data_IF_525344832208
#
_entry.id   IF_525344832208
#
_cell.length_a   1.000
_cell.length_b   1.000
_cell.length_c   1.000
_cell.angle_alpha   90.00
_cell.angle_beta   90.00
_cell.angle_gamma   90.00
#
_symmetry.space_group_name_H-M   'P 1'
#
loop_
_entity.id
_entity.type
_entity.pdbx_description
1 polymer ?
#
# COMPACT_ATOMS: atom_id res chain seq x y z
N UNK A 1 8.93 17.43 -0.09
CA UNK A 1 9.70 16.40 -0.87
C UNK A 1 9.10 15.25 -1.57
N UNK A 2 10.14 15.11 -2.86
CA UNK A 2 8.73 14.30 -3.59
C UNK A 2 10.19 13.05 -4.24
N UNK A 3 10.32 11.90 -3.69
CA UNK A 3 10.65 10.94 -3.84
C UNK A 3 11.03 9.93 -4.94
N UNK A 4 11.62 9.59 -6.06
CA UNK A 4 11.71 8.56 -7.18
C UNK A 4 12.81 7.83 -6.84
N UNK A 5 12.56 6.62 -8.21
CA UNK A 5 13.88 5.98 -8.14
C UNK A 5 14.10 6.16 -9.28
N UNK A 6 15.51 5.20 -10.19
CA UNK A 6 15.51 5.26 -11.61
C UNK A 6 14.59 4.44 -12.77
N UNK A 7 13.77 3.80 -12.02
CA UNK A 7 12.67 2.85 -12.61
C UNK A 7 11.15 3.97 -12.22
N UNK A 8 10.97 5.23 -12.04
CA UNK A 8 9.91 5.44 -11.90
C UNK A 8 9.75 6.04 -12.88
N UNK A 9 8.14 7.14 -13.31
CA UNK A 9 7.85 7.36 -14.32
C UNK A 9 7.95 9.18 -13.97
N UNK A 10 9.51 9.90 -14.50
CA UNK A 10 9.39 11.23 -14.10
C UNK A 10 8.75 12.16 -14.52
N UNK A 11 7.68 11.86 -15.81
CA UNK A 11 6.92 12.87 -16.05
C UNK A 11 5.81 13.14 -14.75
N UNK A 12 5.33 11.91 -13.97
CA UNK A 12 4.98 12.75 -12.84
C UNK A 12 5.49 13.34 -11.58
N UNK A 13 6.83 12.89 -11.59
CA UNK A 13 7.29 13.63 -10.63
C UNK A 13 7.73 15.05 -11.26
N UNK A 14 8.23 15.47 -12.07
CA UNK A 14 8.24 16.28 -12.50
C UNK A 14 6.56 17.62 -12.93
N UNK A 15 5.68 16.78 -13.03
CA UNK A 15 4.00 17.63 -13.32
C UNK A 15 3.98 18.10 -11.16
N UNK A 16 4.06 17.10 -10.53
CA UNK A 16 3.79 17.10 -9.14
C UNK A 16 4.93 17.89 -8.60
N UNK A 17 6.14 18.36 -8.85
CA UNK A 17 6.79 19.26 -8.53
C UNK A 17 6.81 21.02 -8.99
N UNK A 18 5.81 20.94 -10.13
CA UNK A 18 5.66 21.93 -10.80
C UNK A 18 4.27 22.32 -10.17
N UNK A 19 3.38 20.89 -10.32
CA UNK A 19 2.09 21.87 -8.95
C UNK A 19 3.12 22.34 -7.96
N UNK A 20 3.81 21.92 -6.82
CA UNK A 20 3.92 22.49 -5.48
C UNK A 20 4.59 23.40 -6.11
N UNK A 21 5.71 23.95 -6.70
CA UNK A 21 5.92 25.20 -6.99
C UNK A 21 5.12 26.28 -7.48
N UNK A 22 3.86 25.78 -7.90
CA UNK A 22 2.76 26.65 -8.37
C UNK A 22 1.62 26.86 -7.39
N UNK A 23 1.80 26.37 -5.90
CA UNK A 23 0.76 26.39 -5.32
C UNK A 23 2.24 26.95 -3.80
N UNK A 24 3.00 27.75 -4.20
CA UNK A 24 4.11 28.52 -3.58
C UNK A 24 5.08 27.43 -2.42
N UNK A 25 5.01 25.97 -2.54
CA UNK A 25 5.67 25.21 -2.21
C UNK A 25 6.65 25.66 -2.57
N UNK A 26 8.18 25.03 -2.02
CA UNK A 26 9.49 24.84 -2.36
C UNK A 26 9.64 23.15 -2.83
N UNK A 27 9.43 23.08 -3.95
CA UNK A 27 9.80 21.55 -4.24
C UNK A 27 11.04 21.00 -3.98
N UNK A 28 11.55 19.95 -3.11
CA UNK A 28 12.63 18.65 -3.58
C UNK A 28 12.45 17.87 -3.96
N UNK A 29 13.03 17.58 -5.32
CA UNK A 29 12.88 15.82 -5.68
C UNK A 29 14.24 15.40 -5.68
N UNK A 30 13.92 14.03 -5.23
CA UNK A 30 14.86 13.07 -4.84
C UNK A 30 14.77 11.95 -5.50
N UNK A 31 15.98 11.40 -6.19
CA UNK A 31 16.08 10.52 -7.11
C UNK A 31 17.31 9.59 -6.68
N UNK A 32 16.82 8.34 -6.18
CA UNK A 32 17.38 7.46 -6.14
C UNK A 32 17.57 6.31 -6.84
N UNK A 33 19.11 5.18 -7.47
CA UNK A 33 18.95 4.50 -7.71
C UNK A 33 17.83 3.06 -7.32
N UNK A 34 17.29 2.74 -8.25
CA UNK A 34 15.96 1.47 -7.81
C UNK A 34 17.14 0.37 -6.86
N UNK A 35 16.71 0.15 -5.45
CA UNK A 35 16.75 -0.95 -5.14
C UNK A 35 16.41 -2.41 -5.44
N UNK A 36 17.51 -3.24 -5.12
CA UNK A 36 16.66 -4.66 -5.45
C UNK A 36 15.76 -5.19 -4.58
N UNK A 37 15.17 -4.53 -3.71
CA UNK A 37 14.05 -4.98 -2.53
C UNK A 37 13.07 -4.03 -2.32
N UNK A 38 11.91 -3.69 -1.57
CA UNK A 38 11.28 -2.75 -1.09
C UNK A 38 11.26 -2.80 0.27
N UNK A 39 10.21 -1.61 0.33
CA UNK A 39 10.33 -1.35 2.47
C UNK A 39 12.09 -1.61 2.99
N UNK A 40 11.96 -2.19 3.87
CA UNK A 40 13.15 -2.51 4.86
C UNK A 40 14.38 -3.55 3.86
N UNK A 41 13.63 -4.51 3.32
CA UNK A 41 14.50 -4.69 2.15
C UNK A 41 16.06 -3.92 1.42
N UNK A 42 14.99 -2.41 1.02
CA UNK A 42 16.01 -1.90 -0.01
C UNK A 42 17.21 -1.34 0.78
N UNK A 43 16.90 -1.26 2.56
CA UNK A 43 17.98 -0.62 3.26
C UNK A 43 19.50 -0.68 2.84
N UNK A 44 19.95 -1.70 2.32
CA UNK A 44 21.25 -1.87 2.05
C UNK A 44 21.84 -1.08 1.21
N UNK A 45 20.73 -1.05 0.15
CA UNK A 45 21.06 0.31 -0.80
C UNK A 45 20.69 2.15 -0.80
N UNK A 46 19.79 2.34 0.32
CA UNK A 46 19.65 3.59 0.18
C UNK A 46 20.45 4.59 1.19
N UNK A 47 20.81 5.33 0.96
CA UNK A 47 21.20 6.79 1.71
C UNK A 47 20.57 7.00 2.88
N UNK A 48 20.95 6.16 3.44
CA UNK A 48 20.00 6.05 4.99
C UNK A 48 19.63 7.61 6.35
N UNK A 49 20.94 8.17 5.95
CA UNK A 49 20.94 9.40 6.92
C UNK A 49 20.77 10.76 6.30
N UNK A 50 20.88 10.64 4.91
CA UNK A 50 20.94 11.91 4.13
C UNK A 50 19.01 11.49 3.61
N UNK A 51 18.96 10.48 3.24
CA UNK A 51 17.23 10.55 3.03
C UNK A 51 16.77 10.69 4.22
N UNK A 52 16.88 9.91 5.16
CA UNK A 52 15.78 10.33 6.76
C UNK A 52 15.82 11.90 6.60
N UNK A 53 16.89 12.50 7.22
CA UNK A 53 17.37 13.99 6.87
C UNK A 53 16.44 14.87 6.37
N UNK A 54 16.20 14.21 5.11
CA UNK A 54 15.34 15.47 4.14
C UNK A 54 14.06 14.93 4.58
N UNK A 55 13.32 13.51 4.86
CA UNK A 55 12.80 13.41 5.09
C UNK A 55 11.91 13.93 6.30
N UNK A 56 12.82 14.24 7.49
CA UNK A 56 12.08 14.88 8.62
C UNK A 56 12.61 16.23 8.39
N UNK A 57 12.88 16.69 7.71
CA UNK A 57 12.61 18.19 7.47
C UNK A 57 11.60 18.77 6.37
N UNK A 58 10.80 17.88 6.34
CA UNK A 58 9.92 17.70 5.03
C UNK A 58 8.73 18.06 5.88
N UNK A 59 7.99 18.90 5.18
CA UNK A 59 6.09 19.42 5.46
C UNK A 59 5.14 18.31 4.88
N UNK A 60 5.57 17.87 3.79
CA UNK A 60 4.51 17.20 3.09
C UNK A 60 5.61 16.27 1.98
N UNK A 61 6.05 14.86 1.99
CA UNK A 61 6.52 13.66 0.93
C UNK A 61 5.41 13.57 0.38
N UNK A 62 5.81 13.00 -1.17
CA UNK A 62 4.81 12.51 -2.10
C UNK A 62 6.11 11.20 -2.49
N UNK A 63 5.67 10.19 -2.97
CA UNK A 63 6.40 8.99 -3.02
C UNK A 63 5.96 8.66 -4.57
N UNK A 64 6.78 8.80 -5.64
CA UNK A 64 6.57 7.48 -7.00
C UNK A 64 7.43 7.09 -7.23
N UNK A 65 8.23 6.29 -6.21
CA UNK A 65 9.59 5.18 -6.27
C UNK A 65 8.69 3.89 -6.53
N UNK A 66 9.50 3.51 -7.61
CA UNK A 66 9.08 2.06 -7.96
C UNK A 66 9.44 1.06 -6.84
N UNK A 67 10.40 1.13 -6.78
CA UNK A 67 10.99 0.40 -5.16
C UNK A 67 10.48 1.14 -4.00
N UNK A 68 9.17 1.03 -3.36
CA UNK A 68 9.34 1.91 -1.93
C UNK A 68 9.67 1.73 -1.08
N UNK A 69 9.51 3.44 -0.46
CA UNK A 69 10.25 3.13 0.85
C UNK A 69 9.28 3.28 1.80
N UNK A 70 8.15 2.92 1.65
CA UNK A 70 7.23 2.37 2.37
C UNK A 70 7.64 1.48 3.52
N UNK A 71 7.71 1.63 4.70
CA UNK A 71 8.38 0.40 5.56
C UNK A 71 9.88 0.18 5.74
N UNK A 72 10.57 0.95 5.02
CA UNK A 72 11.94 0.98 5.29
C UNK A 72 12.43 1.80 6.31
N UNK A 73 13.75 1.56 6.86
CA UNK A 73 14.16 2.81 8.00
C UNK A 73 13.71 3.95 7.72
N UNK A 74 14.01 4.29 6.84
CA UNK A 74 14.22 5.96 6.55
C UNK A 74 12.55 6.54 6.94
N UNK A 75 11.83 5.76 6.14
CA UNK A 75 10.30 5.99 6.24
C UNK A 75 9.98 5.59 7.92
N UNK A 76 10.05 4.61 8.59
CA UNK A 76 10.14 4.39 9.97
C UNK A 76 10.75 5.79 10.82
N UNK A 77 11.72 5.79 10.37
CA UNK A 77 12.02 7.19 11.19
C UNK A 77 11.60 8.03 11.01
N UNK A 78 11.14 9.07 9.61
CA UNK A 78 10.15 10.10 9.38
C UNK A 78 8.91 10.31 10.20
N UNK A 79 8.47 8.95 9.94
CA UNK A 79 6.95 9.05 10.53
C UNK A 79 6.80 8.95 11.77
N UNK A 80 8.12 8.34 12.78
CA UNK A 80 8.23 8.58 14.11
C UNK A 80 9.10 9.94 15.01
N UNK A 81 9.78 10.40 14.06
CA UNK A 81 10.53 11.64 14.35
C UNK A 81 10.15 13.11 14.05
N UNK A 82 9.31 13.12 12.67
CA UNK A 82 8.62 14.62 11.87
C UNK A 82 7.20 14.19 11.90
N UNK A 83 7.06 15.03 13.31
CA UNK A 83 5.25 14.79 13.66
C UNK A 83 4.18 15.80 12.86
N UNK A 84 4.98 16.31 11.40
CA UNK A 84 4.61 16.68 10.76
C UNK A 84 3.92 16.48 9.81
N UNK A 85 4.59 16.16 9.48
CA UNK A 85 4.80 14.80 8.36
C UNK A 85 3.96 14.85 7.40
N UNK A 86 3.06 15.06 6.35
CA UNK A 86 2.55 14.60 5.53
C UNK A 86 2.19 13.97 4.67
N UNK A 87 2.61 12.65 4.19
CA UNK A 87 3.29 11.44 3.87
C UNK A 87 2.00 11.09 2.66
N UNK A 88 1.91 10.92 1.22
CA UNK A 88 0.74 10.42 0.37
C UNK A 88 1.85 9.23 -0.30
N UNK A 89 1.81 8.11 0.04
CA UNK A 89 1.58 7.18 -1.02
C UNK A 89 1.10 7.10 -2.60
N UNK A 90 2.21 7.03 -3.10
CA UNK A 90 1.57 7.18 -5.42
C UNK A 90 3.05 6.37 -5.54
N UNK A 91 3.42 4.93 -4.78
CA UNK A 91 4.82 4.10 -5.69
C UNK A 91 4.21 4.01 -6.57
N UNK A 92 5.00 3.74 -7.81
CA UNK A 92 4.80 3.06 -9.24
C UNK A 92 4.02 4.02 -10.39
N UNK A 93 3.47 4.78 -9.78
CA UNK A 93 2.36 5.92 -10.24
C UNK A 93 3.04 5.89 -11.93
N UNK A 94 2.13 6.18 -13.30
CA UNK A 94 2.45 6.83 -14.11
C UNK A 94 1.54 7.52 -14.80
N UNK A 95 1.67 8.56 -15.85
CA UNK A 95 1.13 9.33 -16.35
C UNK A 95 -0.16 9.20 -16.81
N UNK A 96 -0.66 7.65 -17.37
CA UNK A 96 -1.73 7.09 -17.34
C UNK A 96 -2.62 7.03 -16.63
N UNK A 97 -2.19 6.25 -15.10
CA UNK A 97 -2.43 6.73 -13.38
C UNK A 97 -2.77 7.80 -13.56
N UNK A 98 -2.08 8.58 -13.31
CA UNK A 98 -2.57 10.03 -12.91
C UNK A 98 -3.63 10.56 -13.24
N UNK A 99 -3.60 10.71 -14.03
CA UNK A 99 -4.68 10.83 -15.01
C UNK A 99 -6.00 10.35 -14.99
N UNK A 100 -6.33 9.24 -14.82
CA UNK A 100 -7.62 7.96 -13.90
C UNK A 100 -7.72 8.62 -12.87
N UNK A 101 -6.41 8.25 -12.13
CA UNK A 101 -6.64 8.12 -10.75
C UNK A 101 -6.26 9.32 -9.50
N UNK A 102 -6.29 10.39 -10.04
CA UNK A 102 -6.09 11.56 -9.35
C UNK A 102 -6.71 12.90 -11.15
N UNK A 103 -6.62 12.83 -11.33
CA UNK A 103 -6.76 14.05 -12.30
C UNK A 103 -8.66 14.07 -12.84
N UNK A 104 -9.20 12.86 -12.81
CA UNK A 104 -10.69 12.40 -13.49
C UNK A 104 -11.46 11.60 -12.41
N UNK A 105 -10.83 12.00 -10.83
CA UNK A 105 -11.83 11.77 -9.90
C UNK A 105 -12.96 12.95 -9.45
N UNK A 106 -14.21 12.43 -9.17
CA UNK A 106 -14.97 13.18 -8.19
C UNK A 106 -14.80 12.99 -6.48
N UNK A 107 -13.75 13.62 -5.98
CA UNK A 107 -13.48 13.55 -4.51
C UNK A 107 -14.64 13.72 -3.97
N UNK A 108 -15.35 14.68 -3.91
CA UNK A 108 -16.56 15.12 -3.39
C UNK A 108 -17.85 13.85 -3.26
N UNK A 109 -17.60 12.95 -4.45
CA UNK A 109 -18.43 12.38 -4.20
C UNK A 109 -18.20 10.43 -4.13
N UNK A 110 -16.71 10.37 -4.16
CA UNK A 110 -15.72 9.49 -3.91
C UNK A 110 -15.91 9.37 -2.18
N UNK A 111 -15.51 11.00 -1.45
CA UNK A 111 -15.19 10.93 -0.04
C UNK A 111 -16.32 10.75 1.01
N UNK A 112 -18.07 11.15 -0.15
CA UNK A 112 -19.27 10.58 0.55
C UNK A 112 -19.66 8.90 1.02
N UNK A 113 -19.27 8.70 -0.53
CA UNK A 113 -19.27 6.77 -0.47
C UNK A 113 -18.15 5.98 0.22
N UNK A 114 -17.02 6.46 0.64
CA UNK A 114 -16.17 5.83 1.37
C UNK A 114 -16.58 6.46 2.99
N UNK A 115 -17.12 7.13 3.42
CA UNK A 115 -17.42 7.53 4.12
C UNK A 115 -18.72 6.68 4.84
N UNK A 116 -19.48 6.18 4.25
CA UNK A 116 -20.43 5.55 4.37
C UNK A 116 -20.24 4.09 4.75
N UNK A 117 -19.10 3.74 4.10
CA UNK A 117 -18.44 2.08 3.46
C UNK A 117 -17.14 2.28 5.34
N UNK A 118 -17.04 2.92 5.45
CA UNK A 118 -16.28 3.43 6.81
C UNK A 118 -16.86 3.13 7.98
N UNK A 119 -18.18 3.67 7.72
CA UNK A 119 -19.21 3.68 9.05
C UNK A 119 -19.31 2.27 8.88
N UNK A 120 -19.83 1.65 8.16
CA UNK A 120 -20.27 0.32 8.20
C UNK A 120 -19.41 -1.10 7.79
N UNK A 121 -18.12 -0.49 8.36
CA UNK A 121 -16.71 -1.31 8.29
C UNK A 121 -16.68 -1.10 9.60
N UNK A 122 -16.12 0.48 10.40
CA UNK A 122 -16.32 0.49 11.84
C UNK A 122 -17.19 -0.20 12.77
N UNK A 123 -18.51 -0.41 12.61
CA UNK A 123 -20.14 -0.91 13.02
C UNK A 123 -19.99 -2.26 13.10
N UNK A 124 -19.00 -3.00 11.77
CA UNK A 124 -19.03 -4.67 12.11
C UNK A 124 -17.65 -5.18 13.08
N UNK A 125 -18.33 -6.14 13.47
CA UNK A 125 -17.59 -7.39 14.45
C UNK A 125 -16.40 -8.42 13.60
N UNK A 126 -17.75 -9.00 12.90
CA UNK A 126 -17.54 -9.99 11.80
C UNK A 126 -17.19 -9.71 10.48
N UNK A 127 -16.04 -10.17 10.00
CA UNK A 127 -16.45 -10.39 8.23
C UNK A 127 -16.70 -12.12 7.79
N UNK A 128 -16.92 -12.41 6.57
CA UNK A 128 -17.10 -13.11 6.07
C UNK A 128 -16.74 -13.05 4.47
N UNK A 129 -15.50 -13.40 3.47
CA UNK A 129 -15.34 -13.36 2.52
C UNK A 129 -15.59 -14.70 1.51
N UNK A 130 -15.98 -13.91 0.56
CA UNK A 130 -16.45 -15.46 -0.33
C UNK A 130 -15.92 -14.68 -1.62
N UNK A 131 -15.68 -15.82 -2.55
CA UNK A 131 -15.44 -15.43 -4.21
C UNK A 131 -15.87 -16.51 -5.06
N UNK A 132 -16.41 -16.17 -6.05
CA UNK A 132 -16.61 -17.49 -7.13
C UNK A 132 -15.47 -18.44 -7.35
N UNK A 133 -13.96 -17.75 -6.76
CA UNK A 133 -12.40 -18.71 -7.20
C UNK A 133 -12.34 -19.39 -6.03
N UNK A 134 -13.49 -19.80 -5.03
CA UNK A 134 -13.48 -20.03 -3.75
C UNK A 134 -12.81 -19.58 -2.74
N UNK A 135 -12.49 -18.44 -2.63
CA UNK A 135 -11.97 -17.58 -1.27
C UNK A 135 -13.78 -17.93 -0.25
N UNK A 136 -12.97 -18.22 1.26
CA UNK A 136 -13.78 -18.43 1.96
C UNK A 136 -13.65 -17.97 3.21
N UNK A 137 -13.03 -16.93 3.88
CA UNK A 137 -12.19 -16.45 4.88
C UNK A 137 -13.01 -15.52 5.94
N UNK A 138 -12.84 -15.95 6.85
CA UNK A 138 -13.54 -15.14 8.21
C UNK A 138 -12.50 -14.64 9.47
N UNK A 139 -12.97 -13.74 9.81
CA UNK A 139 -12.26 -12.86 11.21
C UNK A 139 -13.23 -12.16 11.84
N UNK A 140 -12.31 -11.79 12.94
CA UNK A 140 -12.83 -10.28 14.29
C UNK A 140 -12.38 -9.21 13.30
N UNK A 141 -12.82 -8.25 13.84
CA UNK A 141 -12.11 -7.36 13.56
C UNK A 141 -11.58 -6.97 14.67
N UNK A 142 -10.21 -6.09 15.11
CA UNK A 142 -9.53 -5.76 15.87
C UNK A 142 -10.23 -4.89 16.77
N UNK A 143 -10.53 -4.78 17.71
CA UNK A 143 -11.08 -3.95 18.72
C UNK A 143 -10.22 -2.54 19.53
N UNK A 144 -9.02 -3.03 19.08
CA UNK A 144 -8.16 -2.38 19.52
C UNK A 144 -8.08 -0.39 18.85
N UNK A 145 -8.22 0.30 19.91
CA UNK A 145 -9.16 1.27 19.40
C UNK A 145 -7.27 2.48 18.84
N UNK A 146 -6.21 1.77 19.05
CA UNK A 146 -5.02 2.28 18.34
C UNK A 146 -4.80 1.65 16.96
N UNK A 147 -5.70 0.38 16.54
CA UNK A 147 -6.11 -0.17 15.45
C UNK A 147 -6.70 0.63 14.56
N UNK A 148 -6.27 1.97 14.31
CA UNK A 148 -6.96 2.89 12.81
C UNK A 148 -7.21 2.00 11.82
N UNK A 149 -8.69 2.54 11.46
CA UNK A 149 -9.77 2.17 10.11
C UNK A 149 -9.20 3.15 9.06
N UNK A 150 -8.36 3.00 8.35
CA UNK A 150 -8.49 4.17 7.75
C UNK A 150 -9.48 4.66 6.41
N UNK A 151 -9.31 5.52 6.24
CA UNK A 151 -10.35 6.24 5.08
C UNK A 151 -9.63 7.34 4.42
N UNK A 152 -9.25 6.64 2.88
CA UNK A 152 -8.16 7.33 2.01
C UNK A 152 -9.43 8.00 0.92
N UNK A 153 -9.44 9.14 1.39
CA UNK A 153 -10.52 10.18 0.22
C UNK A 153 -9.39 10.77 -0.90
N UNK A 154 -8.13 10.61 -0.70
CA UNK A 154 -7.33 11.31 -1.36
C UNK A 154 -6.63 12.68 -0.87
N UNK A 155 -6.44 12.85 0.30
CA UNK A 155 -6.19 14.29 0.75
C UNK A 155 -5.28 13.74 1.94
N UNK A 156 -3.82 14.37 1.77
CA UNK A 156 -2.97 14.56 2.96
C UNK A 156 -2.83 15.76 3.45
N UNK A 157 -3.82 16.15 4.07
CA UNK A 157 -4.00 17.98 4.30
C UNK A 157 -3.46 17.63 6.03
N UNK A 158 -3.26 16.47 6.85
CA UNK A 158 -2.99 16.40 8.01
C UNK A 158 -1.97 15.77 8.49
N UNK A 159 -1.09 15.38 9.26
CA UNK A 159 0.04 15.15 9.62
C UNK A 159 -0.34 13.15 9.27
N UNK A 160 0.56 12.23 8.94
CA UNK A 160 0.56 10.96 8.79
C UNK A 160 0.77 9.98 7.58
N UNK A 161 0.79 9.24 7.76
CA UNK A 161 0.48 8.40 6.39
C UNK A 161 -0.96 8.22 5.93
N UNK A 162 -1.01 8.57 4.49
CA UNK A 162 -2.35 8.26 3.53
C UNK A 162 -1.73 7.27 2.48
N UNK A 163 -2.48 6.98 1.69
CA UNK A 163 -2.60 5.83 0.17
C UNK A 163 -3.36 6.72 -0.68
N UNK A 164 -3.02 6.42 -1.54
CA UNK A 164 -3.94 6.84 -3.14
C UNK A 164 -5.51 6.60 -2.36
N UNK A 165 -6.26 7.34 -3.16
CA UNK A 165 -8.02 7.25 -2.41
C UNK A 165 -8.46 6.04 -3.19
N UNK A 166 -9.35 5.87 -2.45
CA UNK A 166 -10.31 4.97 -2.77
C UNK A 166 -10.31 3.73 -1.66
N UNK A 167 -9.40 3.77 -0.86
CA UNK A 167 -8.67 2.91 0.28
C UNK A 167 -9.55 2.97 1.63
N UNK A 168 -10.22 1.90 2.20
CA UNK A 168 -10.38 1.33 3.58
C UNK A 168 -9.23 0.46 3.93
N UNK A 169 -8.31 0.30 4.88
CA UNK A 169 -8.01 -0.46 5.32
C UNK A 169 -8.13 -0.73 6.93
N UNK A 170 -7.89 -1.57 7.14
CA UNK A 170 -8.01 -2.11 8.94
C UNK A 170 -7.29 -3.42 9.34
N UNK A 171 -7.36 -3.49 10.46
CA UNK A 171 -6.27 -4.65 11.11
C UNK A 171 -7.58 -5.61 11.97
N UNK A 172 -7.26 -6.91 11.00
CA UNK A 172 -8.03 -8.42 11.56
C UNK A 172 -7.53 -8.37 13.20
N UNK A 173 -8.28 -9.22 14.03
CA UNK A 173 -8.17 -9.70 15.31
C UNK A 173 -7.38 -11.09 14.92
N UNK A 174 -6.00 -11.23 14.37
CA UNK A 174 -5.07 -11.89 13.77
C UNK A 174 -5.23 -13.15 13.98
N UNK A 175 -5.56 -13.89 15.14
CA UNK A 175 -5.97 -15.59 15.85
C UNK A 175 -7.12 -15.67 15.51
N UNK A 176 -8.02 -15.04 14.94
CA UNK A 176 -9.72 -15.28 14.76
C UNK A 176 -9.25 -15.54 12.98
N UNK A 177 -8.47 -15.11 12.41
CA UNK A 177 -8.74 -15.53 10.94
C UNK A 177 -8.35 -16.70 10.32
N UNK A 178 -9.26 -17.50 9.67
CA UNK A 178 -9.23 -18.89 9.71
C UNK A 178 -10.37 -18.73 8.07
N UNK A 179 -9.77 -19.91 7.38
CA UNK A 179 -10.14 -20.18 5.79
C UNK A 179 -9.60 -20.40 5.15
N UNK A 180 -10.17 -19.95 3.54
CA UNK A 180 -9.21 -20.06 2.13
C UNK A 180 -9.15 -18.59 2.15
N UNK A 181 -8.08 -18.21 1.97
CA UNK A 181 -7.37 -17.01 1.19
C UNK A 181 -7.36 -17.47 -0.67
N UNK A 182 -7.48 -16.57 -1.36
CA UNK A 182 -8.02 -16.52 -2.56
C UNK A 182 -7.19 -15.25 -3.06
N UNK A 183 -5.93 -15.41 -3.43
CA UNK A 183 -5.35 -14.35 -4.48
C UNK A 183 -6.09 -14.66 -6.14
N UNK A 184 -6.64 -13.71 -6.63
CA UNK A 184 -7.49 -13.85 -7.94
C UNK A 184 -6.90 -12.57 -8.91
N UNK A 185 -6.15 -11.41 -8.92
CA UNK A 185 -5.92 -10.45 -8.80
C UNK A 185 -4.37 -10.35 -8.99
N UNK A 186 -3.60 -9.83 -8.50
CA UNK A 186 -2.25 -9.65 -8.57
C UNK A 186 -1.43 -9.60 -7.13
N UNK A 187 -0.63 -10.21 -7.23
CA UNK A 187 0.52 -9.89 -5.79
C UNK A 187 1.82 -9.67 -6.10
N UNK A 188 2.03 -8.39 -5.40
CA UNK A 188 3.30 -7.26 -5.55
C UNK A 188 3.74 -7.30 -4.32
N UNK A 189 5.13 -7.75 -3.94
CA UNK A 189 5.91 -8.53 -4.66
C UNK A 189 5.42 -10.38 -4.85
N UNK A 190 6.02 -11.34 -5.66
CA UNK A 190 6.78 -10.91 -6.91
C UNK A 190 6.31 -11.26 -8.17
N UNK A 191 4.97 -11.43 -8.18
CA UNK A 191 4.52 -11.85 -8.72
C UNK A 191 4.04 -10.58 -10.09
N UNK A 192 3.22 -9.81 -10.29
CA UNK A 192 2.25 -8.84 -10.59
C UNK A 192 1.27 -9.48 -10.58
N UNK A 193 0.65 -9.32 -12.10
CA UNK A 193 -1.01 -9.70 -12.10
C UNK A 193 -0.89 -11.36 -12.33
N UNK A 194 -1.71 -11.87 -12.11
CA UNK A 194 -1.49 -13.22 -11.75
C UNK A 194 -2.60 -14.18 -13.04
N UNK A 195 -2.11 -14.65 -13.58
CA UNK A 195 -2.92 -15.65 -14.58
C UNK A 195 -3.51 -16.84 -13.96
N UNK A 196 -2.91 -16.90 -12.71
CA UNK A 196 -3.81 -18.51 -12.07
C UNK A 196 -3.71 -17.92 -10.88
N UNK A 197 -4.95 -18.10 -10.01
CA UNK A 197 -5.39 -18.04 -8.59
C UNK A 197 -4.60 -18.94 -7.41
N UNK A 198 -3.76 -18.40 -6.59
CA UNK A 198 -3.07 -18.56 -5.53
C UNK A 198 -4.21 -18.80 -4.94
N UNK A 199 -4.37 -19.97 -4.03
CA UNK A 199 -4.91 -20.55 -2.38
C UNK A 199 -4.44 -21.23 -1.42
N UNK A 200 -4.69 -20.03 -0.39
CA UNK A 200 -3.90 -20.62 0.52
C UNK A 200 -5.32 -20.57 2.05
N UNK A 201 -4.56 -21.79 2.48
CA UNK A 201 -5.03 -22.21 4.15
C UNK A 201 -4.56 -21.62 5.01
N UNK A 202 -5.45 -20.69 5.81
CA UNK A 202 -5.22 -19.81 6.55
C UNK A 202 -5.79 -20.31 8.01
N UNK A 203 -4.86 -20.92 9.51
CA UNK A 203 -5.70 -20.94 10.01
C UNK A 203 -4.73 -20.66 11.53
N UNK A 204 -5.52 -19.38 12.41
CA UNK A 204 -5.35 -18.24 13.55
C UNK A 204 -4.06 -17.15 12.67
N UNK A 205 -4.62 -16.68 11.62
CA UNK A 205 -3.99 -15.65 10.96
C UNK A 205 -2.40 -16.13 10.53
N UNK A 206 -2.08 -17.56 10.35
CA UNK A 206 -0.87 -18.63 9.54
C UNK A 206 -1.60 -19.03 8.42
N UNK A 207 -0.63 -18.99 7.04
CA UNK A 207 -1.00 -19.50 6.13
C UNK A 207 0.06 -21.04 6.02
N UNK A 208 -0.52 -22.20 6.60
CA UNK A 208 -0.46 -23.47 7.32
C UNK A 208 -0.04 -23.99 5.56
N UNK A 209 -0.93 -23.23 4.58
CA UNK A 209 -0.75 -24.26 3.28
C UNK A 209 -0.45 -23.31 2.16
N UNK A 210 -0.25 -23.31 0.94
CA UNK A 210 -0.17 -22.79 -0.39
C UNK A 210 -0.66 -24.02 -1.45
N UNK A 211 -1.51 -23.82 -2.33
CA UNK A 211 -2.04 -24.61 -3.17
C UNK A 211 -0.70 -25.30 -4.07
N UNK A 212 -0.91 -26.20 -4.56
CA UNK A 212 0.24 -25.60 -6.46
C UNK A 212 -0.04 -25.75 -7.58
N UNK A 213 0.84 -24.68 -8.06
CA UNK A 213 0.52 -24.03 -9.14
C UNK A 213 1.66 -23.19 -9.59
N UNK A 214 1.85 -22.80 -10.84
CA UNK A 214 3.49 -21.85 -11.01
C UNK A 214 3.46 -21.06 -10.32
N UNK A 215 2.76 -19.98 -10.29
CA UNK A 215 2.84 -19.27 -9.70
C UNK A 215 2.53 -19.10 -7.76
N UNK A 216 1.92 -20.51 -7.53
CA UNK A 216 1.57 -20.33 -5.97
C UNK A 216 3.13 -20.70 -5.74
N UNK A 217 3.52 -21.84 -6.32
CA UNK A 217 5.49 -22.48 -6.05
C UNK A 217 6.28 -21.33 -6.00
N UNK A 218 6.42 -20.32 -7.04
CA UNK A 218 6.83 -19.34 -6.57
C UNK A 218 6.69 -17.92 -5.70
N UNK A 219 5.39 -17.97 -5.32
CA UNK A 219 5.49 -16.83 -3.71
C UNK A 219 5.64 -17.81 -2.96
N UNK A 220 5.19 -19.09 -2.78
CA UNK A 220 5.92 -19.49 -1.43
C UNK A 220 6.84 -20.10 -1.37
N UNK A 221 8.05 -19.77 -2.41
CA UNK A 221 9.26 -19.92 -2.91
C UNK A 221 9.55 -18.54 -1.98
N UNK A 222 9.04 -17.46 -2.55
CA UNK A 222 9.71 -16.42 -1.86
C UNK A 222 9.60 -15.85 -0.60
N UNK A 223 7.81 -16.37 0.32
CA UNK A 223 7.65 -16.25 1.23
C UNK A 223 9.21 -16.98 2.52
N UNK A 224 9.32 -18.55 1.84
CA UNK A 224 10.18 -18.90 2.99
C UNK A 224 11.91 -18.47 2.47
N UNK A 225 11.62 -17.57 1.54
CA UNK A 225 13.61 -17.04 1.38
C UNK A 225 13.61 -15.81 2.42
N UNK A 226 13.05 -15.47 2.99
CA UNK A 226 13.08 -14.90 4.09
C UNK A 226 13.35 -14.97 5.34
N UNK A 227 13.60 -16.53 5.78
CA UNK A 227 13.28 -17.13 6.84
C UNK A 227 12.80 -16.61 8.21
N UNK A 228 11.76 -16.16 7.67
CA UNK A 228 11.20 -15.12 8.86
C UNK A 228 9.63 -15.86 9.31
N UNK A 229 9.35 -16.20 11.01
CA UNK A 229 7.92 -16.49 11.01
C UNK A 229 6.72 -15.55 10.49
N UNK A 230 6.86 -14.37 10.58
CA UNK A 230 6.12 -13.42 10.06
C UNK A 230 5.58 -13.11 8.91
N UNK A 231 6.74 -13.94 7.53
CA UNK A 231 6.04 -14.04 6.19
C UNK A 231 4.86 -14.88 6.19
N UNK A 232 4.15 -15.26 6.70
CA UNK A 232 3.14 -16.16 7.10
C UNK A 232 1.89 -15.45 7.77
N UNK A 233 2.14 -14.43 8.26
CA UNK A 233 0.62 -13.80 9.01
C UNK A 233 0.74 -12.55 8.08
N UNK A 234 -0.71 -12.38 8.13
CA UNK A 234 -1.64 -11.66 7.26
C UNK A 234 -1.69 -10.09 8.71
N UNK A 235 -1.61 -9.24 7.71
CA UNK A 235 -1.32 -8.05 8.37
C UNK A 235 -2.53 -6.72 8.46
N UNK A 236 -3.27 -6.89 7.06
CA UNK A 236 -4.19 -5.72 7.29
C UNK A 236 -5.40 -6.58 6.17
N UNK A 237 -6.54 -5.97 5.57
CA UNK A 237 -7.52 -5.92 4.91
C UNK A 237 -7.95 -4.83 4.68
N UNK A 238 -8.02 -4.28 3.24
CA UNK A 238 -8.11 -3.08 2.30
C UNK A 238 -9.63 -3.41 1.57
N UNK A 239 -10.72 -2.59 2.00
CA UNK A 239 -11.87 -2.12 0.47
C UNK A 239 -11.05 -1.37 -0.62
N UNK A 240 -11.32 -1.76 -1.82
CA UNK A 240 -10.79 -0.51 -2.68
C UNK A 240 -11.88 -0.51 -3.87
N UNK A 241 -12.13 0.75 -3.74
CA UNK A 241 -13.56 1.72 -4.72
C UNK A 241 -13.19 2.98 -6.20
N UNK A 242 -11.90 2.88 -6.16
CA UNK A 242 -11.74 3.70 -6.74
C UNK A 242 -11.96 3.82 -8.06
N UNK A 243 -12.77 4.52 -8.90
CA UNK A 243 -13.79 4.49 -9.94
C UNK A 243 -12.96 4.01 -11.51
N UNK A 244 -11.68 4.93 -11.20
CA UNK A 244 -10.16 4.86 -12.60
C UNK A 244 -9.60 3.51 -12.43
N UNK A 245 -9.74 2.96 -10.99
CA UNK A 245 -8.95 1.55 -10.90
C UNK A 245 -8.82 0.56 -11.60
N UNK A 246 -7.87 -0.17 -12.47
CA UNK A 246 -7.93 -1.60 -13.30
C UNK A 246 -7.18 -2.34 -12.55
N UNK A 247 -7.02 -3.77 -12.89
CA UNK A 247 -6.04 -4.64 -12.71
C UNK A 247 -4.78 -4.79 -13.98
N UNK A 248 -3.90 -4.28 -13.23
CA UNK A 248 -2.70 -3.61 -13.59
C UNK A 248 -1.38 -4.51 -13.50
N UNK A 249 -0.96 -5.21 -12.46
CA UNK A 249 -0.04 -5.73 -11.77
C UNK A 249 0.65 -4.92 -10.93
N UNK A 250 -0.01 -3.56 -11.27
CA UNK A 250 0.61 -2.47 -10.22
C UNK A 250 0.30 -2.10 -9.12
N UNK A 251 0.86 -2.38 -7.67
CA UNK A 251 0.63 -2.42 -6.20
C UNK A 251 -0.34 -1.07 -5.64
N UNK A 252 -0.02 -0.25 -6.41
CA UNK A 252 -0.74 0.90 -6.37
C UNK A 252 -2.10 1.36 -6.60
N UNK A 253 -2.81 0.76 -7.79
CA UNK A 253 -3.91 0.37 -8.79
C UNK A 253 -4.49 -0.70 -8.20
N UNK A 254 -3.72 -1.85 -8.07
CA UNK A 254 -4.73 -2.84 -7.76
C UNK A 254 -5.06 -2.95 -6.40
#
# INVERSE_FOLDING_TARGET
VITADTESDLRVVNATARAAFAADAKPMVILLASPLGVGKAADPMLPMESLTGALNGADAWVEFNKKWLLFSTPYNRAMQENKKLRYMNLVEMNASMMVRLIGRVNYPALGKFLYKLHKMTTDTTHFRFTTPAGEELEFERNPDPDRITTLEKGYADVPGCRMMAGQIGWAPKFDTINGVLVFDGSVVPPLGKLEEPIRMTVEKGEIVKVDSGNEAREFEQWLNSWNHPQMRRLAHVCWSFHPGARLSGNIVED
#
